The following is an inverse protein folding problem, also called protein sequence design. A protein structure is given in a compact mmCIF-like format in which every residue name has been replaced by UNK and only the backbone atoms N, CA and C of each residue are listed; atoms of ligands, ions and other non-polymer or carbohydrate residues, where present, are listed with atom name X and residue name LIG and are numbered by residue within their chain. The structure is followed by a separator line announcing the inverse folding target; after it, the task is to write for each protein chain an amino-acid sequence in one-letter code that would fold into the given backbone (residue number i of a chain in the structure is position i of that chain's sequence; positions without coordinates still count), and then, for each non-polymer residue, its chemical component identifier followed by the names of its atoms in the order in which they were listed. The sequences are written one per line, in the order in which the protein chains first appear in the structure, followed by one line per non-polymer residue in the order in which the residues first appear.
data_IF_837909152060
#
_entry.id   IF_837909152060
#
_cell.length_a   1.000
_cell.length_b   1.000
_cell.length_c   1.000
_cell.angle_alpha   90.00
_cell.angle_beta   90.00
_cell.angle_gamma   90.00
#
_symmetry.space_group_name_H-M   'P 1'
#
loop_
_entity.id
_entity.type
_entity.pdbx_description
1 polymer ?
#
# COMPACT_ATOMS: atom_id res chain seq x y z
N UNK A 1 0.49 28.99 7.45
CA UNK A 1 0.88 30.76 7.58
C UNK A 1 1.84 30.26 9.22
N UNK A 2 3.07 30.56 8.99
CA UNK A 2 3.92 31.09 10.74
C UNK A 2 2.64 31.55 11.82
N UNK A 3 2.04 32.48 11.07
CA UNK A 3 1.55 33.40 12.23
C UNK A 3 -0.23 33.11 12.53
N UNK A 4 -0.49 31.88 12.25
CA UNK A 4 -1.76 31.30 12.09
C UNK A 4 -1.52 30.04 12.87
N UNK A 5 -0.54 29.70 13.20
CA UNK A 5 0.22 28.58 14.34
C UNK A 5 -0.63 28.73 15.67
N UNK A 6 -0.68 27.57 16.30
CA UNK A 6 -0.92 27.56 18.05
C UNK A 6 -2.40 28.33 18.38
N UNK A 7 -3.02 28.87 17.06
CA UNK A 7 -4.28 29.11 17.55
C UNK A 7 -5.29 28.47 17.74
N UNK A 8 -5.52 27.07 17.76
CA UNK A 8 -6.23 26.01 17.61
C UNK A 8 -7.18 25.51 16.39
N UNK A 9 -6.63 26.43 15.20
CA UNK A 9 -7.58 26.00 13.92
C UNK A 9 -7.29 24.73 13.57
N UNK A 10 -6.49 23.66 13.75
CA UNK A 10 -6.41 22.36 13.08
C UNK A 10 -7.53 21.81 13.93
N UNK A 11 -7.66 22.04 15.20
CA UNK A 11 -8.39 21.37 16.04
C UNK A 11 -9.58 21.66 15.83
N UNK A 12 -10.09 22.90 15.74
CA UNK A 12 -11.44 23.14 15.03
C UNK A 12 -11.63 22.41 13.64
N UNK A 13 -10.87 22.73 12.83
CA UNK A 13 -11.20 22.23 11.62
C UNK A 13 -11.09 20.46 11.40
N UNK A 14 -10.07 19.39 12.37
CA UNK A 14 -10.43 18.12 12.61
C UNK A 14 -11.46 17.75 13.32
N UNK A 15 -12.00 18.25 14.22
CA UNK A 15 -13.28 18.01 14.96
C UNK A 15 -14.64 18.37 14.25
N UNK A 16 -14.65 19.65 13.44
CA UNK A 16 -15.81 19.46 12.19
C UNK A 16 -15.87 18.27 11.37
N UNK A 17 -14.40 18.14 10.87
CA UNK A 17 -14.35 16.82 9.91
C UNK A 17 -15.18 15.62 10.38
N UNK A 18 -14.31 15.25 11.43
CA UNK A 18 -14.44 14.08 12.17
C UNK A 18 -16.20 13.73 12.57
N UNK A 19 -16.69 15.21 12.77
CA UNK A 19 -18.26 15.37 13.32
C UNK A 19 -18.78 15.01 11.88
N UNK A 20 -18.69 15.25 10.47
CA UNK A 20 -19.34 14.60 9.75
C UNK A 20 -19.17 13.72 8.71
N UNK A 21 -17.73 12.97 9.41
CA UNK A 21 -17.23 11.57 8.96
C UNK A 21 -17.83 10.49 9.82
N UNK A 22 -18.41 11.25 11.37
CA UNK A 22 -19.16 9.97 11.99
C UNK A 22 -20.56 9.84 11.81
N UNK A 23 -21.02 11.02 10.97
CA UNK A 23 -22.87 10.18 10.38
C UNK A 23 -22.65 9.38 9.22
N UNK A 24 -21.74 9.41 8.45
CA UNK A 24 -21.72 8.71 7.40
C UNK A 24 -20.55 7.61 7.34
N UNK A 25 -19.67 7.55 7.98
CA UNK A 25 -18.50 6.47 8.19
C UNK A 25 -17.98 6.05 9.39
N UNK A 26 -17.99 4.37 9.76
CA UNK A 26 -17.69 3.56 10.40
C UNK A 26 -16.47 4.07 11.22
N UNK A 27 -15.51 3.94 9.81
CA UNK A 27 -13.96 4.44 10.23
C UNK A 27 -13.15 5.51 9.03
N UNK A 28 -12.40 6.35 9.75
CA UNK A 28 -12.07 7.23 9.78
C UNK A 28 -10.50 7.05 9.55
N UNK A 29 -9.79 6.88 8.19
CA UNK A 29 -8.49 6.51 7.91
C UNK A 29 -7.92 7.99 7.53
N UNK A 30 -6.42 8.53 7.91
CA UNK A 30 -5.43 9.23 8.42
C UNK A 30 -4.12 9.12 7.94
N UNK A 31 -3.80 9.53 6.84
CA UNK A 31 -1.85 9.63 6.45
C UNK A 31 -1.64 10.60 6.87
N UNK A 32 -0.94 10.51 8.22
CA UNK A 32 -0.01 11.41 9.21
C UNK A 32 1.05 11.32 8.99
N UNK A 33 1.96 12.27 8.94
CA UNK A 33 3.27 12.98 8.51
C UNK A 33 3.86 12.78 10.22
N UNK A 34 2.92 13.76 10.93
CA UNK A 34 3.01 13.21 12.36
C UNK A 34 1.94 12.57 12.74
N UNK A 35 2.02 11.43 13.38
CA UNK A 35 1.01 10.59 14.04
C UNK A 35 0.62 10.86 15.58
N UNK A 36 1.23 11.66 16.39
CA UNK A 36 1.05 12.34 17.35
C UNK A 36 0.05 13.17 17.48
N UNK A 37 0.40 13.97 16.50
CA UNK A 37 -1.12 15.13 16.35
C UNK A 37 -2.34 14.40 16.51
N UNK A 38 -2.46 12.90 15.68
CA UNK A 38 -3.91 12.77 15.91
C UNK A 38 -4.24 11.84 16.57
N UNK A 39 -3.15 11.56 17.51
CA UNK A 39 -3.35 10.42 18.81
C UNK A 39 -4.61 11.13 19.67
N UNK A 40 -4.75 12.75 19.80
CA UNK A 40 -5.95 13.22 20.50
C UNK A 40 -6.83 13.40 20.02
N UNK A 41 -7.29 12.77 18.69
CA UNK A 41 -8.52 12.41 17.69
C UNK A 41 -9.18 11.22 18.03
N UNK A 42 -8.39 10.42 18.96
CA UNK A 42 -8.59 8.91 18.75
C UNK A 42 -8.47 8.03 17.62
N UNK A 43 -6.97 8.65 16.90
CA UNK A 43 -6.40 7.76 15.86
C UNK A 43 -5.08 6.75 16.40
N UNK A 44 -5.35 5.65 15.79
CA UNK A 44 -3.99 5.20 16.69
C UNK A 44 -3.20 4.60 14.82
N UNK A 45 -1.94 4.51 14.97
CA UNK A 45 -1.28 3.59 13.78
C UNK A 45 -1.46 2.17 13.81
N UNK A 46 -2.36 1.58 12.36
CA UNK A 46 -2.81 -0.01 12.53
C UNK A 46 -1.76 -0.13 11.01
N UNK A 47 -0.99 1.06 10.16
CA UNK A 47 -0.60 0.40 9.17
C UNK A 47 0.59 0.69 8.66
N UNK A 48 1.73 0.16 9.00
CA UNK A 48 2.87 0.40 8.90
C UNK A 48 3.55 0.28 7.42
N UNK A 49 4.45 0.79 6.50
CA UNK A 49 4.92 0.01 5.56
C UNK A 49 6.67 -0.43 5.85
N UNK A 50 6.62 -1.44 4.75
CA UNK A 50 7.84 -1.93 4.74
C UNK A 50 8.91 -1.11 4.35
N UNK A 51 10.09 -0.94 3.56
CA UNK A 51 10.93 -0.35 2.60
C UNK A 51 11.95 -1.04 2.33
N UNK A 52 12.11 -2.10 1.79
CA UNK A 52 13.26 -2.68 1.52
C UNK A 52 14.25 -2.25 0.24
N UNK A 53 15.59 -2.54 0.82
CA UNK A 53 16.71 -1.97 -0.26
C UNK A 53 17.39 -3.42 -1.02
N UNK A 54 16.73 -3.91 -2.17
CA UNK A 54 17.18 -4.55 -2.83
C UNK A 54 18.43 -4.57 -3.88
N UNK A 55 19.78 -5.36 -3.66
CA UNK A 55 21.29 -5.03 -4.25
C UNK A 55 20.69 -6.01 -5.30
N UNK A 56 21.24 -5.43 -6.32
CA UNK A 56 21.83 -6.23 -8.09
C UNK A 56 21.86 -7.38 -7.61
N UNK A 57 22.51 -7.65 -6.79
CA UNK A 57 23.38 -8.90 -6.56
C UNK A 57 22.45 -10.09 -5.94
N UNK A 58 20.97 -10.06 -5.56
CA UNK A 58 19.89 -10.78 -5.53
C UNK A 58 18.98 -11.15 -6.83
N UNK A 59 19.50 -10.49 -7.56
CA UNK A 59 18.80 -10.21 -9.24
C UNK A 59 19.67 -11.00 -10.29
N UNK A 60 21.38 -10.86 -10.07
CA UNK A 60 22.29 -11.20 -10.97
C UNK A 60 21.87 -12.80 -11.81
N UNK A 61 21.33 -13.71 -10.81
CA UNK A 61 21.01 -15.09 -12.04
C UNK A 61 19.47 -14.94 -12.28
N UNK A 62 18.81 -13.87 -12.29
CA UNK A 62 17.71 -14.09 -12.54
C UNK A 62 17.28 -13.46 -13.91
N UNK A 63 16.50 -14.07 -14.99
CA UNK A 63 16.44 -13.49 -15.96
C UNK A 63 15.16 -13.68 -16.36
N UNK A 64 14.73 -12.07 -16.56
CA UNK A 64 13.32 -11.23 -16.93
C UNK A 64 12.66 -11.89 -17.78
N UNK A 65 12.48 -13.48 -18.34
CA UNK A 65 11.30 -13.73 -19.02
C UNK A 65 9.91 -13.67 -18.35
N UNK A 66 9.24 -13.06 -19.95
CA UNK A 66 7.70 -13.33 -19.90
C UNK A 66 7.40 -11.96 -19.09
N UNK A 67 7.69 -10.68 -19.10
CA UNK A 67 7.55 -9.55 -18.56
C UNK A 67 7.35 -8.57 -19.82
N UNK A 68 6.35 -7.79 -19.55
CA UNK A 68 6.07 -6.63 -20.92
C UNK A 68 5.69 -4.99 -19.75
N UNK A 69 5.48 -4.13 -20.63
CA UNK A 69 5.39 -2.98 -19.90
C UNK A 69 3.40 -2.30 -20.00
N UNK A 70 2.92 -3.04 -20.19
CA UNK A 70 1.69 -3.22 -20.21
C UNK A 70 0.52 -4.02 -20.16
N UNK A 71 -0.65 -3.77 -19.93
CA UNK A 71 -1.74 -4.44 -19.41
C UNK A 71 -3.07 -3.87 -19.34
N UNK A 72 -4.19 -4.04 -19.87
CA UNK A 72 -5.39 -4.39 -19.14
C UNK A 72 -6.06 -4.05 -18.59
N UNK A 73 -6.60 -2.75 -17.68
CA UNK A 73 -7.39 -2.20 -16.64
C UNK A 73 -8.06 -3.43 -15.77
N UNK A 74 -8.85 -4.25 -16.62
CA UNK A 74 -9.18 -5.62 -16.26
C UNK A 74 -8.59 -6.86 -15.71
N UNK A 75 -7.38 -7.36 -16.60
CA UNK A 75 -6.12 -8.14 -16.47
C UNK A 75 -5.47 -7.41 -14.88
N UNK A 76 -4.98 -6.14 -14.84
CA UNK A 76 -4.46 -5.43 -13.79
C UNK A 76 -5.75 -5.75 -12.40
N UNK A 77 -6.84 -5.37 -12.63
CA UNK A 77 -8.34 -5.62 -11.60
C UNK A 77 -8.07 -7.27 -11.16
N UNK A 78 -7.92 -8.23 -11.66
CA UNK A 78 -7.70 -9.16 -11.64
C UNK A 78 -7.08 -10.23 -10.70
N UNK A 79 -5.51 -9.60 -11.28
CA UNK A 79 -4.21 -10.36 -10.51
C UNK A 79 -4.61 -9.18 -9.12
N UNK A 80 -4.41 -7.86 -9.44
CA UNK A 80 -5.07 -7.23 -7.52
C UNK A 80 -5.93 -8.46 -6.89
N UNK A 81 -7.06 -8.82 -7.43
CA UNK A 81 -8.14 -9.15 -6.39
C UNK A 81 -7.44 -10.53 -5.99
N UNK A 82 -7.06 -11.61 -6.67
CA UNK A 82 -6.27 -12.50 -6.74
C UNK A 82 -4.86 -12.48 -5.47
N UNK A 83 -4.70 -11.28 -5.69
CA UNK A 83 -3.60 -10.94 -4.20
C UNK A 83 -3.92 -11.04 -3.32
N UNK A 84 -4.81 -9.94 -2.96
CA UNK A 84 -5.65 -9.21 -1.76
C UNK A 84 -6.36 -10.28 -0.91
N UNK A 85 -6.94 -11.42 -1.69
CA UNK A 85 -7.95 -12.49 -1.09
C UNK A 85 -6.98 -12.91 0.16
N UNK A 86 -5.52 -13.22 0.20
CA UNK A 86 -4.87 -13.65 1.52
C UNK A 86 -5.07 -12.25 2.81
N UNK A 87 -5.54 -10.64 2.44
CA UNK A 87 -5.59 -9.80 3.46
C UNK A 87 -6.81 -9.44 3.73
N UNK A 88 -6.65 -8.72 4.99
CA UNK A 88 -7.99 -7.83 5.35
C UNK A 88 -7.29 -6.40 5.38
N UNK A 89 -8.43 -5.46 5.52
CA UNK A 89 -8.15 -3.72 5.52
C UNK A 89 -7.80 -3.29 4.29
N UNK A 90 -8.03 -4.13 3.16
CA UNK A 90 -7.49 -3.28 1.80
C UNK A 90 -8.66 -2.07 1.37
N UNK A 91 -8.49 -1.15 0.53
CA UNK A 91 -9.50 -1.30 -0.39
C UNK A 91 -10.07 -1.59 -1.57
N UNK A 92 -11.22 -2.13 -1.86
CA UNK A 92 -12.13 -2.68 -3.09
C UNK A 92 -11.36 -1.35 -4.03
N UNK A 93 -11.18 -1.94 -5.36
CA UNK A 93 -10.36 -1.22 -6.84
C UNK A 93 -11.95 -2.14 -7.84
N UNK A 94 -11.61 -0.80 -8.80
CA UNK A 94 -12.75 -1.23 -9.71
C UNK A 94 -11.93 -1.04 -10.95
N UNK A 95 -12.56 -1.49 -11.99
CA UNK A 95 -12.25 -0.94 -13.20
C UNK A 95 -11.69 0.38 -13.39
N UNK A 96 -12.58 1.26 -13.45
CA UNK A 96 -12.44 2.67 -13.51
C UNK A 96 -10.77 3.11 -12.49
N UNK A 97 -10.56 2.33 -11.63
CA UNK A 97 -9.20 2.82 -11.18
C UNK A 97 -8.28 2.77 -11.78
N UNK A 98 -7.92 1.38 -12.24
CA UNK A 98 -7.43 0.81 -13.02
C UNK A 98 -7.18 1.79 -14.42
N UNK A 99 -8.12 1.74 -14.93
CA UNK A 99 -8.36 2.93 -16.75
C UNK A 99 -7.62 4.42 -15.87
N UNK A 100 -8.35 4.95 -14.70
CA UNK A 100 -7.28 6.23 -14.54
C UNK A 100 -5.69 6.09 -14.52
N UNK A 101 -5.58 4.68 -12.77
CA UNK A 101 -4.08 4.50 -13.33
C UNK A 101 -3.24 4.42 -14.59
N UNK A 102 -3.64 3.63 -15.79
CA UNK A 102 -3.36 3.45 -16.81
C UNK A 102 -2.98 5.06 -17.44
N UNK A 103 -4.16 5.73 -17.59
CA UNK A 103 -4.10 7.12 -18.10
C UNK A 103 -2.64 8.03 -17.44
N UNK A 104 -2.61 7.93 -16.09
CA UNK A 104 -1.43 8.85 -15.28
C UNK A 104 -0.22 8.47 -15.75
N UNK A 105 0.09 6.83 -15.86
CA UNK A 105 1.38 6.18 -16.19
C UNK A 105 1.11 7.15 -17.87
N UNK A 106 0.85 7.79 -18.29
CA UNK A 106 1.05 8.14 -20.21
C UNK A 106 1.40 9.08 -19.48
N UNK A 107 1.52 10.03 -18.22
CA UNK A 107 2.34 10.92 -17.70
C UNK A 107 3.32 10.79 -17.91
N UNK A 108 4.24 9.92 -17.75
CA UNK A 108 5.64 9.34 -17.26
C UNK A 108 6.30 9.14 -16.14
N UNK A 109 5.57 10.03 -15.14
CA UNK A 109 6.08 10.03 -13.91
C UNK A 109 5.85 8.71 -12.90
N UNK A 110 5.12 7.67 -13.42
CA UNK A 110 4.97 6.56 -12.79
C UNK A 110 5.35 5.69 -14.08
N UNK A 111 6.01 4.15 -14.32
CA UNK A 111 6.04 3.36 -14.99
C UNK A 111 5.09 1.83 -14.35
N UNK A 112 5.07 1.07 -15.31
CA UNK A 112 4.12 -0.39 -15.08
C UNK A 112 5.14 -1.29 -15.76
N UNK A 113 5.23 -2.54 -14.96
CA UNK A 113 6.18 -3.68 -15.63
C UNK A 113 5.36 -4.67 -14.77
N UNK A 114 4.90 -5.76 -16.03
CA UNK A 114 3.59 -7.10 -15.61
C UNK A 114 4.31 -8.40 -16.08
N UNK A 115 4.08 -9.38 -15.25
CA UNK A 115 4.50 -10.46 -15.43
C UNK A 115 3.14 -11.49 -16.50
N UNK A 116 3.54 -12.53 -17.15
CA UNK A 116 2.58 -13.45 -17.67
C UNK A 116 2.97 -14.88 -16.98
N UNK A 117 2.06 -15.82 -17.30
CA UNK A 117 2.79 -16.94 -17.31
C UNK A 117 2.70 -17.93 -18.50
N UNK A 118 3.08 -19.12 -18.37
CA UNK A 118 3.55 -19.60 -19.68
C UNK A 118 2.25 -19.72 -20.48
N UNK A 119 0.83 -19.31 -19.63
CA UNK A 119 -0.81 -19.46 -20.74
C UNK A 119 -0.91 -17.79 -21.07
N UNK A 120 0.01 -16.95 -20.90
CA UNK A 120 -0.08 -15.85 -20.92
C UNK A 120 -1.49 -15.00 -20.45
N UNK A 121 -1.58 -15.43 -18.95
CA UNK A 121 -2.23 -14.71 -18.06
C UNK A 121 -1.21 -14.21 -17.06
N UNK A 122 -2.04 -12.43 -17.07
CA UNK A 122 -1.01 -11.83 -16.18
C UNK A 122 -1.13 -12.50 -14.51
N UNK A 123 -0.15 -12.81 -13.84
CA UNK A 123 0.01 -12.42 -12.55
C UNK A 123 0.74 -11.98 -11.49
N UNK A 124 1.24 -10.52 -12.35
CA UNK A 124 2.18 -10.14 -11.39
C UNK A 124 2.02 -8.41 -12.32
N UNK A 125 2.05 -7.47 -11.15
CA UNK A 125 2.69 -6.16 -11.75
C UNK A 125 3.06 -5.25 -10.64
N UNK A 126 4.26 -4.74 -11.26
CA UNK A 126 4.50 -3.64 -10.26
C UNK A 126 4.44 -2.20 -10.72
N UNK A 127 4.24 -0.87 -9.84
CA UNK A 127 4.32 0.10 -10.20
C UNK A 127 5.65 1.00 -9.79
N UNK A 128 6.23 1.44 -10.36
CA UNK A 128 7.48 1.45 -9.74
C UNK A 128 7.92 3.34 -10.90
N UNK A 129 8.62 4.14 -10.07
CA UNK A 129 8.89 5.40 -10.51
C UNK A 129 10.25 5.38 -10.17
N UNK A 130 11.35 6.95 -10.83
CA UNK A 130 12.53 7.29 -10.52
C UNK A 130 11.81 8.29 -9.27
N UNK A 131 12.87 8.07 -7.98
CA UNK A 131 12.27 9.09 -7.19
C UNK A 131 14.16 10.04 -6.58
N UNK A 132 14.09 11.10 -7.18
CA UNK A 132 15.66 11.64 -7.20
C UNK A 132 16.30 10.60 -8.51
N UNK A 133 17.43 10.33 -7.65
CA UNK A 133 18.38 8.74 -8.28
C UNK A 133 17.94 7.82 -8.06
N UNK A 134 16.80 7.25 -7.26
CA UNK A 134 16.61 6.06 -6.44
C UNK A 134 15.66 5.42 -7.19
N UNK A 135 15.27 4.26 -7.83
CA UNK A 135 14.90 3.45 -8.40
C UNK A 135 13.48 3.11 -7.35
N UNK A 136 12.42 3.56 -7.19
CA UNK A 136 11.42 3.35 -6.14
C UNK A 136 10.38 2.06 -6.87
N UNK A 137 10.09 0.94 -6.36
CA UNK A 137 8.57 0.14 -6.52
C UNK A 137 8.20 0.99 -5.51
N UNK A 138 7.01 1.10 -6.08
CA UNK A 138 5.45 1.87 -4.98
C UNK A 138 4.26 0.86 -4.79
N UNK A 139 4.26 -0.03 -5.30
CA UNK A 139 2.97 -1.00 -5.34
C UNK A 139 3.48 -2.30 -6.14
N UNK A 140 3.74 -3.66 -5.34
CA UNK A 140 3.96 -4.82 -6.15
C UNK A 140 2.59 -5.77 -5.52
N UNK A 141 2.06 -6.32 -6.93
CA UNK A 141 1.46 -7.47 -7.05
C UNK A 141 1.36 -8.54 -7.35
N UNK A 142 1.91 -9.69 -6.96
CA UNK A 142 2.89 -11.33 -7.59
C UNK A 142 1.88 -12.12 -6.47
N UNK A 143 1.86 -13.06 -7.35
CA UNK A 143 1.87 -14.36 -7.25
C UNK A 143 2.41 -15.46 -6.80
N UNK A 144 4.19 -15.47 -7.19
CA UNK A 144 5.00 -16.18 -6.83
C UNK A 144 5.99 -15.23 -6.64
N UNK A 145 7.17 -15.84 -6.01
CA UNK A 145 8.46 -14.65 -5.89
C UNK A 145 9.11 -14.65 -7.25
N UNK A 146 9.42 -15.65 -8.27
CA UNK A 146 9.74 -15.61 -9.35
C UNK A 146 9.65 -14.58 -10.27
N UNK A 147 7.96 -14.19 -10.17
CA UNK A 147 7.40 -13.34 -10.84
C UNK A 147 7.78 -11.96 -10.71
N UNK A 148 7.88 -11.61 -9.22
CA UNK A 148 8.20 -10.60 -8.20
C UNK A 148 10.17 -10.10 -8.79
N UNK A 149 10.94 -11.17 -8.73
CA UNK A 149 12.27 -11.35 -9.30
C UNK A 149 12.45 -11.03 -10.55
N UNK A 150 11.46 -11.49 -11.40
CA UNK A 150 11.53 -10.64 -12.97
C UNK A 150 11.18 -9.71 -13.20
N UNK A 151 10.03 -9.21 -12.86
CA UNK A 151 9.85 -8.07 -13.09
C UNK A 151 10.67 -6.74 -12.13
N UNK A 152 11.30 -7.50 -11.06
CA UNK A 152 12.29 -5.99 -10.42
C UNK A 152 13.59 -6.39 -11.18
N UNK A 153 13.95 -7.52 -12.04
CA UNK A 153 15.37 -7.61 -13.06
C UNK A 153 15.30 -6.81 -14.13
N UNK A 154 13.88 -7.31 -14.58
CA UNK A 154 13.68 -5.95 -15.74
C UNK A 154 14.26 -4.66 -15.87
N UNK A 155 13.19 -3.75 -14.28
CA UNK A 155 13.34 -2.62 -13.96
C UNK A 155 14.54 -1.92 -13.48
N UNK A 156 15.51 -2.69 -12.88
CA UNK A 156 17.04 -2.50 -12.68
C UNK A 156 17.88 -1.87 -13.52
N UNK A 157 17.56 -2.04 -15.04
CA UNK A 157 18.67 -1.88 -16.03
C UNK A 157 20.11 -1.71 -15.19
N UNK A 158 20.42 -0.46 -15.37
CA UNK A 158 21.59 -0.27 -14.72
C UNK A 158 22.18 0.27 -13.38
N UNK A 159 20.72 0.38 -12.54
CA UNK A 159 20.77 0.86 -11.04
C UNK A 159 21.46 -0.37 -10.27
N UNK A 160 22.02 -0.20 -9.05
CA UNK A 160 22.66 -0.98 -8.23
C UNK A 160 21.66 -1.56 -7.07
N UNK A 161 20.73 -0.80 -7.43
CA UNK A 161 20.00 -1.68 -6.13
C UNK A 161 18.61 -0.48 -6.54
N UNK A 162 17.09 -1.25 -5.98
CA UNK A 162 15.78 -0.90 -6.16
C UNK A 162 15.20 -1.07 -4.42
N UNK A 163 14.45 0.38 -4.18
CA UNK A 163 13.93 0.38 -3.11
C UNK A 163 12.48 -0.47 -3.30
N UNK A 164 11.72 -0.91 -2.71
CA UNK A 164 10.69 -1.28 -2.41
C UNK A 164 9.71 -1.16 -1.53
N UNK A 165 8.83 -0.67 -1.74
CA UNK A 165 7.95 -0.22 -0.47
C UNK A 165 6.40 -1.26 -0.43
N UNK A 166 6.66 -1.79 0.51
CA UNK A 166 5.70 -2.56 0.62
C UNK A 166 4.69 -2.47 2.06
N UNK A 167 3.66 -3.46 2.17
CA UNK A 167 2.58 -3.59 3.38
C UNK A 167 3.76 -4.04 4.44
N UNK A 168 3.21 -3.70 5.19
CA UNK A 168 3.56 -4.74 7.14
C UNK A 168 3.62 -5.89 7.18
N UNK A 169 2.41 -6.61 6.36
CA UNK A 169 2.47 -8.22 6.76
C UNK A 169 3.31 -8.66 5.25
N UNK A 170 4.02 -8.04 4.32
CA UNK A 170 4.81 -8.97 3.44
C UNK A 170 6.28 -8.96 3.26
N UNK A 171 6.65 -9.95 3.75
CA UNK A 171 8.19 -10.97 4.10
C UNK A 171 8.66 -11.11 2.63
N UNK A 172 9.61 -9.39 2.27
CA UNK A 172 10.62 -9.77 1.46
C UNK A 172 11.59 -10.43 1.30
N UNK A 173 12.27 -10.48 3.23
CA UNK A 173 13.07 -11.12 3.88
C UNK A 173 13.21 -13.05 3.54
N UNK A 174 11.72 -13.21 3.06
CA UNK A 174 12.09 -14.38 2.48
C UNK A 174 12.28 -14.93 1.23
N UNK A 175 12.80 -13.66 0.62
CA UNK A 175 12.76 -13.76 -0.97
C UNK A 175 14.50 -13.89 -1.02
N UNK A 176 14.58 -12.55 -0.42
CA UNK A 176 15.80 -11.88 -0.43
C UNK A 176 16.44 -11.92 1.06
N UNK A 177 17.22 -12.68 1.20
CA UNK A 177 17.35 -13.31 2.66
C UNK A 177 18.19 -12.11 3.79
N UNK A 178 19.07 -11.46 2.60
CA UNK A 178 19.58 -10.32 3.60
C UNK A 178 18.95 -9.35 3.43
N UNK A 179 17.97 -9.10 3.04
CA UNK A 179 17.28 -7.80 2.88
C UNK A 179 16.64 -7.29 4.29
N UNK A 180 17.08 -6.39 5.02
CA UNK A 180 16.17 -6.09 6.61
C UNK A 180 15.29 -4.96 6.07
N UNK A 181 13.90 -4.57 6.71
CA UNK A 181 13.37 -4.01 6.52
C UNK A 181 13.64 -2.63 7.22
N UNK A 182 13.35 -1.63 6.71
CA UNK A 182 13.01 0.15 7.56
C UNK A 182 11.59 0.13 7.43
N UNK A 183 11.26 -0.50 8.46
CA UNK A 183 9.80 0.20 8.98
C UNK A 183 9.30 1.86 9.47
N UNK A 184 8.19 2.37 8.81
CA UNK A 184 7.36 3.35 9.09
C UNK A 184 5.89 3.52 9.48
N UNK A 185 5.37 4.48 10.23
CA UNK A 185 4.13 4.42 10.31
C UNK A 185 3.30 4.97 8.61
N UNK A 186 2.56 4.73 8.07
CA UNK A 186 1.89 4.57 7.12
C UNK A 186 0.34 5.57 7.28
N UNK A 187 -0.40 4.59 7.58
CA UNK A 187 -1.65 4.95 7.84
C UNK A 187 -2.32 4.55 9.57
N UNK A 188 -3.01 5.46 10.09
CA UNK A 188 -3.93 5.62 11.23
C UNK A 188 -5.34 5.46 10.95
N UNK A 189 -5.91 4.58 12.02
CA UNK A 189 -7.12 4.51 12.00
C UNK A 189 -7.81 5.20 13.24
N UNK A 190 -9.54 5.39 13.31
CA UNK A 190 -9.77 5.75 14.22
C UNK A 190 -11.46 5.10 14.02
N UNK A 191 -12.06 4.78 14.85
CA UNK A 191 -13.43 3.99 14.85
C UNK A 191 -14.22 5.31 15.07
N UNK A 192 -15.04 6.03 14.42
CA UNK A 192 -16.16 6.65 14.78
C UNK A 192 -17.21 6.75 15.83
N UNK A 193 -17.58 5.22 15.79
CA UNK A 193 -18.78 4.81 17.30
C UNK A 193 -18.20 3.14 17.20
N UNK A 194 -17.97 3.33 18.31
CA UNK A 194 -17.88 1.80 19.35
C UNK A 194 -18.90 1.22 19.80
N UNK A 195 -19.97 1.60 19.78
CA UNK A 195 -21.28 1.04 20.02
C UNK A 195 -21.59 0.69 18.90
N UNK A 196 -21.62 1.23 17.58
CA UNK A 196 -22.18 0.86 16.08
C UNK A 196 -21.39 -0.40 15.55
N UNK A 197 -19.89 -0.72 15.90
CA UNK A 197 -18.69 -1.46 15.19
C UNK A 197 -18.78 -2.56 16.12
N UNK A 198 -19.44 -2.09 17.68
CA UNK A 198 -19.31 -3.99 18.62
C UNK A 198 -20.56 -4.62 18.42
N UNK A 199 -22.06 -3.73 17.60
CA UNK A 199 -22.96 -4.27 17.61
C UNK A 199 -23.06 -4.84 15.76
N UNK A 200 -22.17 -4.53 14.95
CA UNK A 200 -22.06 -5.19 13.84
C UNK A 200 -21.15 -6.53 13.61
N UNK A 201 -20.46 -6.27 13.95
CA UNK A 201 -19.23 -7.10 14.30
C UNK A 201 -18.84 -8.27 15.59
N UNK A 202 -19.86 -7.70 16.52
CA UNK A 202 -19.75 -8.77 17.23
C UNK A 202 -18.47 -8.78 18.03
N UNK A 203 -18.22 -7.76 18.35
CA UNK A 203 -16.89 -7.23 19.18
C UNK A 203 -17.44 -6.90 20.62
N UNK A 204 -16.16 -6.20 21.00
CA UNK A 204 -16.01 -5.53 22.61
C UNK A 204 -14.86 -4.79 22.16
N UNK A 205 -14.20 -3.99 20.85
CA UNK A 205 -13.31 -3.08 21.23
C UNK A 205 -13.50 -1.95 21.91
N UNK A 206 -12.84 -1.31 22.30
CA UNK A 206 -12.58 0.16 23.01
C UNK A 206 -11.41 1.33 22.04
N UNK A 207 -10.70 0.60 21.80
CA UNK A 207 -9.39 0.88 20.55
C UNK A 207 -9.31 0.71 19.19
N UNK A 208 -8.74 1.31 18.19
CA UNK A 208 -8.66 1.08 16.83
C UNK A 208 -8.02 -0.76 16.38
N UNK A 209 -7.10 -0.64 17.49
CA UNK A 209 -5.94 -1.52 17.46
C UNK A 209 -7.09 -3.39 18.19
N UNK A 210 -7.85 -2.77 19.12
CA UNK A 210 -8.74 -4.40 19.33
C UNK A 210 -9.69 -4.21 18.28
N UNK A 211 -10.55 -3.40 17.50
CA UNK A 211 -11.24 -3.50 16.46
C UNK A 211 -10.68 -4.37 15.68
N UNK A 212 -9.49 -3.90 14.82
CA UNK A 212 -8.91 -4.27 13.88
C UNK A 212 -8.28 -5.74 14.46
N UNK A 213 -7.97 -6.03 15.48
CA UNK A 213 -8.01 -7.56 15.92
C UNK A 213 -9.09 -8.70 15.66
N UNK A 214 -10.27 -8.40 15.32
CA UNK A 214 -11.08 -9.18 15.04
C UNK A 214 -11.05 -9.88 13.60
N UNK A 215 -9.86 -9.21 12.59
CA UNK A 215 -10.08 -9.33 10.96
C UNK A 215 -8.73 -10.56 11.21
N UNK A 216 -9.16 -11.72 10.45
CA UNK A 216 -8.56 -13.10 10.50
C UNK A 216 -7.54 -13.32 9.61
N UNK A 217 -7.45 -12.59 8.51
CA UNK A 217 -5.92 -11.68 7.50
C UNK A 217 -5.03 -10.84 8.39
N UNK A 218 -4.33 -10.76 7.43
CA UNK A 218 -3.17 -9.73 7.71
C UNK A 218 -3.64 -8.75 7.15
N UNK A 219 -3.02 -7.23 7.75
CA UNK A 219 -3.88 -6.13 7.25
C UNK A 219 -2.67 -5.53 5.91
N UNK A 220 -3.51 -5.32 4.79
CA UNK A 220 -2.95 -4.88 3.55
C UNK A 220 -3.51 -3.80 3.28
N UNK A 221 -2.81 -2.40 3.04
CA UNK A 221 -2.91 -1.32 2.21
C UNK A 221 -1.55 -0.56 1.79
N UNK A 222 -1.93 -0.03 0.47
CA UNK A 222 -0.80 0.30 -0.13
C UNK A 222 -1.52 1.23 -1.19
N UNK A 223 -2.32 2.28 -0.53
CA UNK A 223 -2.77 3.12 -1.43
C UNK A 223 -1.65 4.39 -1.43
N UNK A 224 -1.56 5.39 -2.72
CA UNK A 224 -0.77 6.50 -2.74
C UNK A 224 -1.61 7.42 -3.85
N UNK A 225 -1.50 8.61 -2.88
CA UNK A 225 -2.27 10.03 -2.39
C UNK A 225 -1.18 11.07 -3.07
#
# INVERSE_FOLDING_TARGET
LPDYRRRGHMRELMNSALDEASHNHLITLVKAFNPRLYEQFGFQVLYERKQYLIQREYLNKIIPLRVAHEAEAKELLKAYRQFIRHFDGYYERDVAYYETLLKELTLGIKQLVTYRDAHGTLCGYLIYQMQKNDLVVKEAVYMESIALQRMMKEILGDHEAIIVEVSQSEKLEKIFTLAIPKRSAFMMARINSYPLFNKLFNAKAKTPKEAYAILKKPLWLHEYY
#
